data_IF_638794464714
#
_entry.id   IF_638794464714
#
_cell.length_a   1.000
_cell.length_b   1.000
_cell.length_c   1.000
_cell.angle_alpha   90.00
_cell.angle_beta   90.00
_cell.angle_gamma   90.00
#
_symmetry.space_group_name_H-M   'P 1'
#
loop_
_entity.id
_entity.type
_entity.pdbx_description
1 polymer ?
#
# COMPACT_ATOMS: atom_id res chain seq x y z
N UNK A 1 38.27 11.61 4.67
CA UNK A 1 37.29 11.38 4.98
C UNK A 1 37.04 11.37 6.50
N UNK A 2 35.88 12.28 7.37
CA UNK A 2 35.84 11.71 8.53
C UNK A 2 34.87 10.89 8.95
N UNK A 3 35.02 10.69 10.47
CA UNK A 3 34.07 9.39 10.90
C UNK A 3 32.41 9.85 10.65
N UNK A 4 32.20 11.22 10.70
CA UNK A 4 30.82 11.05 10.26
C UNK A 4 30.58 11.11 8.58
N UNK A 5 30.98 10.80 7.63
CA UNK A 5 31.47 11.18 6.35
C UNK A 5 31.06 9.46 6.07
N UNK A 6 32.16 8.67 6.99
CA UNK A 6 31.81 6.93 6.79
C UNK A 6 30.57 6.94 7.45
N UNK A 7 30.07 7.24 8.60
CA UNK A 7 28.30 6.88 9.65
C UNK A 7 27.66 6.72 8.02
N UNK A 8 27.91 8.32 7.81
CA UNK A 8 26.91 8.47 6.41
C UNK A 8 26.92 7.39 5.50
N UNK A 9 27.70 7.16 5.05
CA UNK A 9 27.79 6.46 3.73
C UNK A 9 27.68 4.86 4.47
N UNK A 10 27.94 4.34 5.45
CA UNK A 10 27.24 3.18 6.02
C UNK A 10 25.70 3.06 6.10
N UNK A 11 25.36 4.07 6.82
CA UNK A 11 23.99 3.91 6.78
C UNK A 11 23.07 3.89 5.47
N UNK A 12 23.95 4.49 4.51
CA UNK A 12 23.21 5.05 2.92
C UNK A 12 23.34 3.49 2.45
N UNK A 13 24.79 2.66 2.52
CA UNK A 13 24.85 1.46 2.12
C UNK A 13 23.94 0.64 2.61
N UNK A 14 23.63 0.73 3.56
CA UNK A 14 22.88 -0.60 4.33
C UNK A 14 21.18 -0.43 4.11
N UNK A 15 20.71 1.07 3.72
CA UNK A 15 19.13 1.68 3.30
C UNK A 15 19.28 1.27 2.16
N UNK A 16 20.63 1.05 1.13
CA UNK A 16 20.05 1.20 -0.50
C UNK A 16 20.26 -0.48 -0.73
N UNK A 17 20.77 -1.49 0.40
CA UNK A 17 20.86 -2.67 -0.07
C UNK A 17 19.37 -3.15 0.30
N UNK A 18 18.64 -2.55 1.71
CA UNK A 18 16.58 -2.77 2.04
C UNK A 18 16.26 -2.30 0.79
N UNK A 19 16.52 -1.23 0.13
CA UNK A 19 15.16 -0.40 -0.50
C UNK A 19 15.50 -1.39 -2.00
N UNK A 20 16.79 -1.92 -2.26
CA UNK A 20 16.94 -2.86 -3.67
C UNK A 20 16.21 -4.23 -3.80
N UNK A 21 16.23 -4.95 -1.85
CA UNK A 21 15.50 -5.67 -1.93
C UNK A 21 13.60 -5.96 -1.81
N UNK A 22 13.55 -4.58 -1.90
CA UNK A 22 11.73 -4.13 -1.66
C UNK A 22 11.02 -3.57 -2.90
N UNK A 23 11.45 -2.27 -3.43
CA UNK A 23 11.18 -2.00 -4.32
C UNK A 23 12.27 -1.09 -6.20
N UNK A 24 13.78 -1.91 -5.58
CA UNK A 24 14.79 -1.04 -6.53
C UNK A 24 15.00 0.40 -5.88
N UNK A 25 16.03 0.87 -6.55
CA UNK A 25 16.35 2.10 -6.28
C UNK A 25 17.34 2.48 -4.74
N UNK A 26 18.00 1.99 -4.93
CA UNK A 26 19.18 1.75 -3.73
C UNK A 26 20.00 2.62 -3.76
N UNK A 27 19.84 3.39 -5.60
CA UNK A 27 21.03 4.13 -5.75
C UNK A 27 20.42 5.55 -5.35
N UNK A 28 19.18 5.97 -4.87
CA UNK A 28 18.81 7.19 -4.55
C UNK A 28 18.88 7.33 -3.60
N UNK A 29 20.10 6.31 -2.16
CA UNK A 29 20.75 6.41 -1.32
C UNK A 29 21.97 6.87 -1.33
N UNK A 30 22.57 5.94 -2.06
CA UNK A 30 24.41 5.76 -2.52
C UNK A 30 24.64 6.78 -3.02
N UNK A 31 23.88 7.74 -3.88
CA UNK A 31 24.40 8.66 -4.88
C UNK A 31 24.45 9.29 -3.96
N UNK A 32 23.53 10.24 -4.13
CA UNK A 32 23.94 11.68 -2.76
C UNK A 32 24.77 11.94 -1.60
N UNK A 33 24.71 10.54 -1.20
CA UNK A 33 25.78 10.27 0.30
C UNK A 33 26.77 10.54 -0.50
N UNK A 34 27.39 9.76 -1.17
CA UNK A 34 28.69 9.77 -2.19
C UNK A 34 28.96 11.33 -2.43
N UNK A 35 27.87 11.63 -3.31
CA UNK A 35 28.21 13.19 -3.80
C UNK A 35 28.41 14.09 -2.50
N UNK A 36 28.03 13.99 -1.45
CA UNK A 36 27.96 14.50 -0.37
C UNK A 36 29.34 14.80 -0.05
N UNK A 37 29.85 13.57 0.33
CA UNK A 37 31.42 13.00 0.57
C UNK A 37 32.15 13.93 0.03
N UNK A 38 31.83 14.42 -1.10
CA UNK A 38 32.67 15.29 -2.02
C UNK A 38 33.45 14.20 -3.04
N UNK A 39 32.48 13.48 -3.20
CA UNK A 39 33.02 12.15 -4.58
C UNK A 39 32.49 13.20 -6.00
N UNK A 40 33.04 13.29 -6.67
CA UNK A 40 32.74 13.80 -8.39
C UNK A 40 31.80 13.00 -8.43
N UNK A 41 30.78 13.67 -9.02
CA UNK A 41 29.03 13.03 -9.31
C UNK A 41 29.01 11.65 -10.69
N UNK A 42 29.82 11.65 -11.49
CA UNK A 42 30.66 10.45 -12.68
C UNK A 42 30.96 9.22 -11.37
N UNK A 43 32.02 9.47 -10.61
CA UNK A 43 32.80 8.88 -9.89
C UNK A 43 31.71 8.10 -9.16
N UNK A 44 31.25 9.12 -8.47
CA UNK A 44 29.80 8.59 -7.40
C UNK A 44 28.93 8.02 -7.66
N UNK A 45 28.61 8.03 -8.80
CA UNK A 45 27.57 7.23 -9.61
C UNK A 45 27.74 5.69 -10.31
N UNK A 46 29.18 5.58 -10.63
CA UNK A 46 29.88 3.86 -10.93
C UNK A 46 30.30 3.62 -9.44
N UNK A 47 30.58 4.86 -8.57
CA UNK A 47 30.72 3.65 -7.25
C UNK A 47 29.47 3.37 -6.66
N UNK A 48 28.51 4.06 -6.78
CA UNK A 48 27.18 3.53 -6.84
C UNK A 48 26.51 2.43 -7.14
N UNK A 49 26.37 2.23 -8.36
CA UNK A 49 26.19 0.94 -8.87
C UNK A 49 27.42 0.00 -8.73
N UNK A 50 28.39 0.03 -8.44
CA UNK A 50 29.09 -0.93 -7.90
C UNK A 50 28.62 -1.85 -6.54
N UNK A 51 28.35 -0.76 -5.73
CA UNK A 51 27.79 -1.13 -4.38
C UNK A 51 26.92 -1.98 -4.25
N UNK A 52 25.86 -1.64 -5.00
CA UNK A 52 24.67 -2.03 -5.04
C UNK A 52 24.37 -3.15 -5.41
N UNK A 53 25.27 -3.65 -6.78
CA UNK A 53 25.33 -4.83 -7.43
C UNK A 53 25.11 -5.65 -6.79
N UNK A 54 25.81 -6.07 -5.74
CA UNK A 54 25.45 -7.56 -4.64
C UNK A 54 23.93 -7.63 -4.23
N UNK A 55 23.18 -6.54 -4.18
CA UNK A 55 21.53 -6.38 -3.96
C UNK A 55 21.17 -7.20 -4.76
N UNK A 56 21.54 -6.84 -6.08
CA UNK A 56 20.41 -7.09 -7.01
C UNK A 56 20.92 -8.45 -7.53
N UNK A 57 21.71 -9.23 -7.37
CA UNK A 57 22.17 -10.53 -7.57
C UNK A 57 22.00 -11.04 -6.00
N UNK A 58 21.84 -10.98 -5.20
CA UNK A 58 20.86 -11.56 -4.11
C UNK A 58 19.69 -11.55 -4.30
N UNK A 59 18.83 -10.52 -4.14
CA UNK A 59 17.71 -10.36 -4.85
C UNK A 59 17.08 -11.72 -6.11
N UNK A 60 18.06 -11.39 -6.96
CA UNK A 60 17.92 -12.41 -8.45
C UNK A 60 17.56 -13.52 -7.93
N UNK A 61 18.73 -14.15 -6.75
CA UNK A 61 18.85 -15.20 -6.26
C UNK A 61 17.73 -15.48 -5.87
N UNK A 62 17.47 -15.03 -4.46
CA UNK A 62 16.74 -15.23 -3.70
C UNK A 62 15.18 -15.79 -4.13
N UNK A 63 14.71 -14.53 -5.24
CA UNK A 63 13.67 -15.00 -6.12
C UNK A 63 13.48 -15.56 -7.40
N UNK A 64 14.13 -16.97 -7.43
CA UNK A 64 14.81 -17.58 -8.50
C UNK A 64 13.60 -18.88 -8.54
N UNK A 65 12.74 -18.87 -7.62
CA UNK A 65 11.92 -19.68 -8.02
C UNK A 65 10.77 -19.05 -8.74
N UNK A 66 10.41 -17.46 -7.94
CA UNK A 66 9.56 -16.89 -8.39
C UNK A 66 9.68 -16.50 -10.40
N UNK A 67 10.74 -15.82 -10.81
CA UNK A 67 11.51 -16.20 -12.02
C UNK A 67 10.97 -17.16 -12.83
N UNK A 68 11.24 -18.47 -12.18
CA UNK A 68 11.14 -19.42 -13.06
C UNK A 68 9.45 -19.52 -13.49
N UNK A 69 8.40 -18.29 -12.57
CA UNK A 69 7.02 -18.74 -13.39
C UNK A 69 6.54 -17.65 -14.43
N UNK A 70 7.65 -17.03 -14.88
CA UNK A 70 7.59 -15.85 -15.76
C UNK A 70 7.78 -16.94 -17.26
N UNK A 71 7.35 -16.43 -18.65
CA UNK A 71 7.36 -16.37 -19.32
C UNK A 71 9.25 -16.01 -20.11
N UNK A 72 10.08 -17.45 -20.15
CA UNK A 72 11.49 -16.61 -20.66
C UNK A 72 11.70 -16.31 -21.96
N UNK A 73 10.72 -16.15 -22.40
CA UNK A 73 11.13 -15.53 -23.91
C UNK A 73 10.96 -13.32 -23.28
N UNK A 74 9.56 -13.22 -22.55
CA UNK A 74 9.64 -11.44 -22.11
C UNK A 74 11.13 -11.68 -20.68
N UNK A 75 11.14 -12.35 -19.81
CA UNK A 75 12.56 -12.47 -19.22
C UNK A 75 13.73 -12.13 -20.26
N UNK A 76 13.50 -13.17 -21.36
CA UNK A 76 14.84 -12.71 -22.29
C UNK A 76 15.20 -11.33 -22.57
N UNK A 77 13.23 -10.75 -23.14
CA UNK A 77 13.49 -9.26 -23.96
C UNK A 77 13.92 -8.44 -22.86
N UNK A 78 12.92 -8.81 -21.87
CA UNK A 78 13.25 -7.47 -20.47
C UNK A 78 14.55 -7.33 -20.07
N UNK A 79 15.40 -8.54 -19.88
CA UNK A 79 16.68 -8.25 -19.41
C UNK A 79 17.74 -7.82 -20.66
N UNK A 80 17.95 -7.98 -22.42
CA UNK A 80 17.81 -7.25 -23.28
C UNK A 80 17.84 -5.78 -23.11
N UNK A 81 17.08 -5.26 -22.78
CA UNK A 81 16.42 -4.02 -22.92
C UNK A 81 17.27 -3.28 -21.81
N UNK A 82 17.05 -3.82 -20.67
CA UNK A 82 17.90 -3.33 -19.59
C UNK A 82 19.24 -3.21 -19.67
N UNK A 83 20.09 -4.26 -20.33
CA UNK A 83 21.04 -4.43 -19.76
C UNK A 83 21.83 -3.39 -21.11
N UNK A 84 21.11 -3.44 -22.52
CA UNK A 84 21.20 -2.49 -23.92
C UNK A 84 21.34 -1.24 -22.98
N UNK A 85 19.86 -0.26 -22.32
CA UNK A 85 19.68 0.61 -21.42
C UNK A 85 20.72 1.23 -20.87
N UNK A 86 21.62 -0.02 -20.00
CA UNK A 86 22.37 0.42 -18.49
C UNK A 86 23.76 0.40 -19.36
N UNK A 87 23.95 -0.45 -20.74
CA UNK A 87 25.01 -0.43 -21.40
C UNK A 87 25.16 1.09 -22.34
N UNK A 88 24.20 1.64 -22.67
CA UNK A 88 24.33 2.95 -23.26
C UNK A 88 24.65 3.77 -22.76
N UNK A 89 23.61 3.75 -21.82
CA UNK A 89 23.76 5.07 -20.15
C UNK A 89 25.54 5.23 -19.73
N UNK A 90 25.68 3.88 -19.91
CA UNK A 90 27.21 3.55 -19.21
C UNK A 90 28.41 4.22 -19.86
N UNK A 91 28.09 3.72 -21.35
CA UNK A 91 28.89 4.98 -22.07
C UNK A 91 28.92 6.20 -22.41
N UNK A 92 27.64 6.59 -22.50
CA UNK A 92 27.40 8.34 -22.23
C UNK A 92 27.97 8.52 -20.87
N UNK A 93 27.75 8.18 -19.87
CA UNK A 93 28.76 8.43 -18.70
C UNK A 93 30.36 8.55 -18.93
N UNK A 94 30.80 8.04 -19.53
CA UNK A 94 32.22 8.35 -20.13
C UNK A 94 32.36 9.54 -20.91
N UNK A 95 31.30 9.37 -21.53
CA UNK A 95 32.13 11.13 -22.35
C UNK A 95 31.51 12.42 -21.80
N UNK A 96 30.52 12.24 -21.07
CA UNK A 96 29.94 12.83 -20.16
C UNK A 96 30.59 13.98 -19.14
N UNK A 97 30.64 15.33 -19.36
CA UNK A 97 31.47 16.30 -17.80
C UNK A 97 30.66 16.35 -16.74
N UNK A 98 31.37 15.91 -15.76
CA UNK A 98 30.56 16.14 -14.04
C UNK A 98 29.97 17.33 -14.14
N UNK A 99 29.97 18.21 -14.80
CA UNK A 99 29.16 19.67 -14.64
C UNK A 99 27.80 19.42 -15.62
N UNK A 100 27.55 18.85 -16.65
CA UNK A 100 26.88 18.49 -17.23
C UNK A 100 26.14 17.12 -16.54
N UNK A 101 26.08 16.35 -16.07
CA UNK A 101 26.24 15.51 -15.50
C UNK A 101 25.54 15.72 -13.94
N UNK A 102 25.85 17.07 -13.43
CA UNK A 102 25.21 17.71 -11.89
C UNK A 102 24.18 18.28 -12.60
N UNK A 103 24.20 19.04 -13.79
CA UNK A 103 22.91 19.48 -14.58
C UNK A 103 21.55 18.24 -14.22
N UNK A 104 21.78 17.63 -14.93
CA UNK A 104 21.18 16.43 -15.62
C UNK A 104 20.08 15.22 -14.66
N UNK A 105 20.98 14.79 -13.64
CA UNK A 105 20.59 14.06 -12.85
C UNK A 105 19.92 14.45 -11.70
N UNK A 106 19.79 15.87 -11.40
CA UNK A 106 18.76 16.58 -10.61
C UNK A 106 16.82 15.94 -11.15
N UNK A 107 17.06 16.53 -12.43
CA UNK A 107 15.35 16.10 -13.39
C UNK A 107 15.51 15.02 -13.59
N UNK A 108 16.45 14.04 -13.85
CA UNK A 108 16.25 12.90 -13.82
C UNK A 108 15.59 11.56 -12.61
N UNK A 109 15.69 11.94 -11.45
CA UNK A 109 15.75 11.59 -10.41
C UNK A 109 14.21 12.22 -10.42
N UNK A 110 13.86 13.64 -10.51
CA UNK A 110 12.48 14.53 -10.69
C UNK A 110 11.03 13.20 -10.76
N UNK A 111 11.62 13.21 -12.97
CA UNK A 111 11.37 12.28 -13.64
C UNK A 111 11.04 11.10 -13.42
N UNK A 112 11.84 10.39 -12.50
CA UNK A 112 11.55 8.80 -11.91
C UNK A 112 10.79 9.12 -11.11
N UNK A 113 10.41 10.31 -9.91
CA UNK A 113 10.10 10.16 -8.73
C UNK A 113 8.46 10.87 -9.13
N UNK A 114 7.94 11.43 -10.27
CA UNK A 114 7.04 11.76 -10.46
C UNK A 114 6.53 10.72 -11.35
N UNK A 115 7.07 9.81 -12.17
CA UNK A 115 6.67 9.01 -12.76
C UNK A 115 6.14 7.52 -12.08
N UNK A 116 6.83 7.50 -10.56
CA UNK A 116 6.27 6.53 -9.80
C UNK A 116 5.05 7.32 -9.54
N UNK A 117 5.29 8.65 -8.62
CA UNK A 117 3.95 9.29 -8.05
C UNK A 117 2.32 9.64 -9.06
N UNK A 118 2.71 9.11 -10.14
CA UNK A 118 1.87 9.36 -11.13
C UNK A 118 1.36 8.18 -11.44
N UNK A 119 1.82 7.32 -11.57
CA UNK A 119 1.99 5.92 -12.15
C UNK A 119 0.64 5.18 -11.93
N UNK A 120 0.15 5.67 -10.47
CA UNK A 120 -1.34 5.05 -10.05
C UNK A 120 -2.35 6.05 -10.57
N UNK A 121 -2.48 7.20 -11.04
CA UNK A 121 -3.19 7.95 -12.04
C UNK A 121 -3.23 7.97 -12.91
N UNK A 122 -2.56 7.61 -13.67
CA UNK A 122 -2.71 7.20 -15.24
C UNK A 122 -3.23 5.78 -16.02
N UNK A 123 -3.36 5.17 -14.86
CA UNK A 123 -4.08 3.67 -14.34
C UNK A 123 -5.06 4.06 -14.51
N UNK A 124 -5.48 4.87 -13.83
CA UNK A 124 -7.29 5.18 -13.28
C UNK A 124 -7.80 6.39 -14.66
N UNK A 125 -7.22 6.95 -15.44
CA UNK A 125 -7.73 8.10 -15.93
C UNK A 125 -8.43 7.27 -16.93
N UNK A 126 -7.95 5.95 -17.51
CA UNK A 126 -8.52 5.33 -18.60
C UNK A 126 -10.27 5.09 -18.01
N UNK A 127 -10.80 5.10 -17.10
CA UNK A 127 -11.56 4.23 -16.65
C UNK A 127 -12.44 6.21 -16.03
N UNK A 128 -11.95 6.94 -15.77
CA UNK A 128 -12.33 7.97 -14.92
C UNK A 128 -13.65 8.81 -15.52
N UNK A 129 -13.56 8.47 -17.22
CA UNK A 129 -14.42 9.46 -17.87
C UNK A 129 -16.03 8.29 -17.73
N UNK A 130 -16.41 7.50 -16.93
CA UNK A 130 -17.57 6.32 -17.14
C UNK A 130 -18.73 7.50 -16.65
N UNK A 131 -19.45 7.77 -16.89
CA UNK A 131 -20.70 8.43 -16.65
C UNK A 131 -21.30 7.37 -15.12
N UNK A 132 -21.35 7.71 -13.95
CA UNK A 132 -21.85 7.42 -12.83
C UNK A 132 -20.34 6.74 -12.10
N UNK A 133 -19.45 7.21 -12.48
CA UNK A 133 -18.04 6.41 -11.86
C UNK A 133 -17.41 7.61 -11.08
N UNK A 134 -17.50 7.99 -9.75
CA UNK A 134 -16.57 8.61 -9.25
C UNK A 134 -15.70 8.18 -8.43
N UNK A 135 -14.26 8.60 -8.78
CA UNK A 135 -12.63 7.87 -8.13
C UNK A 135 -12.51 9.71 -7.11
N UNK A 136 -12.66 9.01 -5.70
CA UNK A 136 -11.08 10.01 -4.83
C UNK A 136 -10.29 9.12 -4.18
N UNK A 137 -8.89 9.77 -4.33
CA UNK A 137 -7.83 8.99 -3.61
C UNK A 137 -8.35 9.92 -2.29
N UNK A 138 -7.96 9.30 -1.13
CA UNK A 138 -8.15 9.38 0.62
C UNK A 138 -7.26 9.28 1.27
N UNK A 139 -6.17 10.54 1.80
CA UNK A 139 -5.36 10.51 2.60
C UNK A 139 -5.90 10.12 3.86
N UNK A 140 -4.91 9.47 4.77
CA UNK A 140 -4.99 9.03 6.29
C UNK A 140 -4.68 10.64 7.09
N UNK A 141 -3.95 11.10 6.45
CA UNK A 141 -3.82 12.57 7.19
C UNK A 141 -3.12 12.33 8.73
N UNK A 142 -2.46 11.36 8.60
CA UNK A 142 -2.44 10.88 10.46
C UNK A 142 -3.23 9.89 11.10
N UNK A 143 -4.56 9.72 10.68
CA UNK A 143 -5.82 8.85 11.63
C UNK A 143 -4.69 7.63 11.98
N UNK A 144 -5.26 7.51 13.26
CA UNK A 144 -4.33 5.72 13.64
C UNK A 144 -4.62 4.74 13.80
N UNK A 145 -6.13 4.44 12.82
CA UNK A 145 -6.52 3.41 12.70
C UNK A 145 -6.39 3.24 10.84
N UNK A 146 -5.74 4.22 10.10
CA UNK A 146 -5.76 3.96 8.54
C UNK A 146 -6.52 4.50 7.84
N UNK A 147 -7.97 4.75 8.06
CA UNK A 147 -9.02 5.38 7.32
C UNK A 147 -9.03 6.85 7.59
N UNK A 148 -9.44 7.87 7.18
CA UNK A 148 -9.66 8.47 6.82
C UNK A 148 -10.77 9.40 8.07
N UNK A 149 -10.06 9.96 8.79
CA UNK A 149 -11.35 10.39 10.34
C UNK A 149 -12.76 10.39 9.51
N UNK A 150 -12.46 11.59 8.30
CA UNK A 150 -14.15 11.64 7.90
C UNK A 150 -14.39 10.90 6.52
N UNK A 151 -14.04 9.33 6.92
CA UNK A 151 -14.56 8.44 5.23
C UNK A 151 -15.90 8.19 5.83
N UNK A 152 -16.28 8.34 7.20
CA UNK A 152 -17.72 8.06 7.33
C UNK A 152 -18.68 9.02 6.84
N UNK A 153 -18.49 10.26 6.97
CA UNK A 153 -19.20 11.78 6.54
C UNK A 153 -19.02 11.44 5.02
N UNK A 154 -18.43 11.13 4.06
CA UNK A 154 -17.83 10.87 2.71
C UNK A 154 -18.88 9.50 2.23
N UNK A 155 -18.95 8.83 3.14
CA UNK A 155 -19.88 7.62 2.76
C UNK A 155 -21.08 7.98 2.82
N UNK A 156 -21.80 8.53 3.81
CA UNK A 156 -22.78 8.77 4.13
C UNK A 156 -23.55 10.64 3.24
N UNK A 157 -22.64 10.81 2.55
CA UNK A 157 -22.21 12.14 1.58
C UNK A 157 -22.81 11.41 0.00
N UNK A 158 -21.99 10.32 0.35
CA UNK A 158 -21.97 9.40 -0.91
C UNK A 158 -23.92 8.64 -1.25
N UNK A 159 -24.09 8.16 -0.39
CA UNK A 159 -25.16 6.76 -0.14
C UNK A 159 -26.18 8.46 -0.45
N UNK A 160 -26.03 9.39 0.36
CA UNK A 160 -27.09 10.73 0.24
C UNK A 160 -27.15 11.06 -1.23
N UNK A 161 -26.10 10.80 -1.84
CA UNK A 161 -26.17 11.74 -3.31
C UNK A 161 -26.74 10.34 -4.36
N UNK A 162 -27.14 9.44 -3.91
CA UNK A 162 -27.62 8.29 -5.10
C UNK A 162 -26.74 7.32 -5.28
N UNK A 163 -25.39 7.62 -5.14
CA UNK A 163 -24.54 5.83 -5.42
C UNK A 163 -24.67 4.90 -4.40
N UNK A 164 -25.61 3.64 -5.44
CA UNK A 164 -25.98 2.56 -5.03
C UNK A 164 -24.64 1.56 -4.74
N UNK A 165 -23.21 2.01 -5.45
CA UNK A 165 -22.12 0.69 -4.75
C UNK A 165 -20.78 2.19 -4.32
N UNK A 166 -20.86 2.01 -3.48
CA UNK A 166 -19.87 2.05 -2.84
C UNK A 166 -18.20 1.50 -2.71
N UNK A 167 -17.17 1.24 -3.12
CA UNK A 167 -15.99 0.53 -2.88
C UNK A 167 -14.97 1.55 -2.30
N UNK A 168 -14.71 0.62 -1.01
CA UNK A 168 -13.87 1.57 -0.20
C UNK A 168 -12.56 0.39 -0.60
N UNK A 169 -11.70 1.20 -1.31
CA UNK A 169 -10.39 0.19 -1.41
C UNK A 169 -9.05 1.19 -0.29
N UNK A 170 -8.16 0.48 0.50
CA UNK A 170 -7.20 0.18 1.54
C UNK A 170 -5.91 0.40 0.48
N UNK A 171 -4.88 1.56 1.59
CA UNK A 171 -3.24 1.14 0.62
C UNK A 171 -2.67 0.60 1.58
N UNK A 172 -2.85 -0.74 1.45
CA UNK A 172 -1.60 -1.51 1.73
C UNK A 172 -2.12 -2.18 3.42
N UNK A 173 -1.09 -3.05 3.94
CA UNK A 173 -1.00 -4.08 4.93
C UNK A 173 -0.70 -2.70 6.08
N UNK A 174 -1.81 -3.01 7.18
CA UNK A 174 -1.63 -2.56 8.35
C UNK A 174 -2.93 -1.80 9.41
N UNK A 175 -2.80 -1.49 10.10
CA UNK A 175 -4.16 -1.70 10.83
C UNK A 175 -5.43 -0.78 10.83
N UNK A 176 -5.56 -0.61 9.58
CA UNK A 176 -6.56 -0.23 8.74
C UNK A 176 -7.81 -1.24 9.12
N UNK A 177 -7.68 -2.58 8.60
CA UNK A 177 -8.50 -3.73 8.24
C UNK A 177 -9.46 -3.76 9.63
N UNK A 178 -9.36 -3.57 10.56
CA UNK A 178 -10.10 -3.94 11.78
C UNK A 178 -11.21 -2.63 11.50
N UNK A 179 -10.53 -1.52 11.06
CA UNK A 179 -11.28 -0.14 11.02
C UNK A 179 -12.48 0.13 9.87
N UNK A 180 -11.61 -1.13 8.40
CA UNK A 180 -12.86 -0.77 7.71
C UNK A 180 -14.22 -1.68 7.78
N UNK A 181 -13.44 -3.37 8.86
CA UNK A 181 -14.97 -4.34 8.72
C UNK A 181 -16.27 -3.00 10.01
N UNK A 182 -15.66 -2.43 10.54
CA UNK A 182 -16.67 -1.30 10.57
C UNK A 182 -18.08 -0.08 9.86
N UNK A 183 -16.66 -0.05 8.67
CA UNK A 183 -17.47 0.66 7.96
C UNK A 183 -18.30 0.70 6.97
N UNK A 184 -17.98 -0.83 6.33
CA UNK A 184 -18.43 -1.97 5.20
C UNK A 184 -19.13 -3.20 5.85
N UNK A 185 -20.12 -3.00 5.12
CA UNK A 185 -21.52 -4.08 5.02
C UNK A 185 -20.36 -5.31 4.51
N UNK A 186 -19.86 -5.46 3.16
CA UNK A 186 -19.25 -6.57 2.92
C UNK A 186 -17.66 -6.24 2.03
N UNK A 187 -16.88 -6.84 3.78
CA UNK A 187 -15.53 -7.10 3.57
C UNK A 187 -14.75 -7.93 2.22
N UNK A 188 -13.88 -7.69 1.07
CA UNK A 188 -13.31 -8.72 0.61
C UNK A 188 -12.04 -8.76 0.55
N UNK A 189 -11.08 -9.78 0.91
CA UNK A 189 -9.44 -9.75 1.04
C UNK A 189 -9.09 -10.22 0.08
N UNK A 190 -8.64 -9.78 -0.56
CA UNK A 190 -7.26 -9.96 -2.01
C UNK A 190 -6.00 -10.25 -1.55
N UNK A 191 -5.99 -11.38 -2.31
CA UNK A 191 -4.51 -12.20 -1.86
C UNK A 191 -3.89 -12.93 -2.88
N UNK A 192 -2.77 -13.06 -3.15
CA UNK A 192 -1.81 -13.22 -4.40
C UNK A 192 -1.33 -14.16 -4.01
N UNK A 193 -1.07 -15.43 -4.79
CA UNK A 193 -0.48 -16.83 -5.22
C UNK A 193 0.41 -17.21 -4.62
N UNK A 194 1.59 -15.93 -4.16
CA UNK A 194 3.05 -16.27 -3.54
C UNK A 194 2.35 -15.66 -1.57
N UNK A 195 1.91 -15.34 -1.78
CA UNK A 195 1.34 -14.81 0.05
C UNK A 195 1.56 -15.90 1.01
N UNK A 196 2.35 -17.18 0.71
CA UNK A 196 2.04 -18.68 1.27
C UNK A 196 1.88 -18.09 3.03
N UNK A 197 3.28 -17.55 3.05
CA UNK A 197 3.56 -17.35 5.08
C UNK A 197 3.13 -16.03 5.13
N UNK A 198 2.51 -15.25 4.37
CA UNK A 198 2.10 -13.82 4.62
C UNK A 198 0.59 -14.06 4.95
N UNK A 199 0.26 -15.03 4.49
CA UNK A 199 -1.71 -15.79 4.54
C UNK A 199 -1.84 -16.21 5.99
N UNK A 200 -0.57 -16.95 6.76
CA UNK A 200 -0.32 -17.61 7.68
C UNK A 200 -0.58 -16.46 8.95
N UNK A 201 0.39 -15.23 8.76
CA UNK A 201 0.33 -14.18 9.61
C UNK A 201 -1.09 -13.17 9.25
N UNK A 202 -1.71 -13.31 8.39
CA UNK A 202 -3.26 -12.70 7.99
C UNK A 202 -4.57 -13.62 8.60
N UNK A 203 -4.27 -14.65 9.03
CA UNK A 203 -5.31 -15.76 9.36
C UNK A 203 -5.71 -15.38 10.71
N UNK A 204 -4.84 -14.42 11.62
CA UNK A 204 -5.37 -14.48 13.11
C UNK A 204 -6.26 -13.19 13.12
N UNK A 205 -6.72 -12.42 12.41
CA UNK A 205 -7.36 -10.81 11.91
C UNK A 205 -7.90 -10.84 10.71
N UNK A 206 -7.68 -10.79 9.48
CA UNK A 206 -8.45 -10.08 8.61
C UNK A 206 -9.19 -11.20 7.91
N UNK A 207 -8.15 -12.29 7.49
CA UNK A 207 -9.11 -13.42 7.03
C UNK A 207 -10.28 -13.73 7.73
N UNK A 208 -10.41 -13.61 9.02
CA UNK A 208 -11.65 -14.31 9.82
C UNK A 208 -12.44 -13.36 9.53
N UNK A 209 -12.22 -11.84 8.93
CA UNK A 209 -12.94 -10.81 8.81
C UNK A 209 -13.78 -10.73 7.50
N UNK A 210 -12.87 -11.75 6.83
CA UNK A 210 -13.28 -11.50 5.41
C UNK A 210 -14.99 -12.31 4.75
N UNK A 211 -15.80 -11.64 4.54
CA UNK A 211 -17.02 -11.86 3.81
C UNK A 211 -16.89 -12.89 2.31
N UNK A 212 -15.91 -12.30 1.70
CA UNK A 212 -15.23 -13.07 0.51
C UNK A 212 -14.22 -12.50 0.38
N UNK A 213 -13.16 -13.64 0.06
CA UNK A 213 -11.64 -14.01 -0.43
C UNK A 213 -11.77 -14.16 -2.35
N UNK A 214 -10.47 -13.32 -2.62
CA UNK A 214 -9.99 -13.35 -3.88
C UNK A 214 -9.00 -13.53 -3.89
N UNK A 215 -8.50 -14.79 -4.80
CA UNK A 215 -7.15 -14.92 -5.13
C UNK A 215 -6.51 -14.43 -6.68
N UNK A 216 -6.17 -13.58 -6.57
CA UNK A 216 -5.45 -12.60 -7.79
C UNK A 216 -4.28 -13.34 -8.63
N UNK A 217 -4.33 -13.00 -10.06
CA UNK A 217 -3.44 -13.57 -10.78
C UNK A 217 -3.35 -15.20 -10.67
N UNK A 218 -4.87 -15.90 -11.43
CA UNK A 218 -5.12 -16.77 -10.99
C UNK A 218 -4.48 -17.89 -11.99
N UNK A 219 -3.59 -17.18 -13.66
CA UNK A 219 -2.50 -17.39 -14.22
C UNK A 219 -1.05 -17.92 -14.16
N UNK A 220 -0.67 -17.61 -12.60
CA UNK A 220 0.24 -17.92 -11.93
C UNK A 220 0.59 -19.61 -10.95
N UNK A 221 1.59 -19.80 -11.56
CA UNK A 221 1.66 -21.28 -10.61
C UNK A 221 1.18 -21.17 -9.25
N UNK A 222 0.58 -21.88 -8.51
CA UNK A 222 0.25 -21.81 -7.29
C UNK A 222 -1.39 -21.42 -6.98
N UNK A 223 -1.92 -20.58 -7.60
CA UNK A 223 -3.21 -19.59 -7.67
C UNK A 223 -4.17 -20.62 -7.08
N UNK A 224 -4.53 -21.70 -7.95
CA UNK A 224 -5.13 -22.91 -7.48
C UNK A 224 -4.83 -23.55 -6.62
N UNK A 225 -3.59 -23.71 -5.83
CA UNK A 225 -3.43 -24.49 -4.59
C UNK A 225 -3.81 -23.44 -3.60
N UNK A 226 -3.60 -22.42 -3.59
CA UNK A 226 -4.23 -21.07 -2.88
C UNK A 226 -5.20 -21.08 -2.11
N UNK A 227 -6.12 -21.04 -3.39
CA UNK A 227 -7.25 -21.03 -3.28
C UNK A 227 -8.03 -22.27 -2.78
N UNK A 228 -7.74 -23.52 -2.87
CA UNK A 228 -7.90 -24.94 -2.67
C UNK A 228 -7.75 -24.33 -1.27
N UNK A 229 -6.05 -24.21 -0.50
CA UNK A 229 -5.87 -23.93 1.10
C UNK A 229 -6.93 -22.87 1.96
N UNK A 230 -7.10 -21.78 1.47
CA UNK A 230 -8.32 -20.88 2.17
C UNK A 230 -9.30 -21.32 1.89
N UNK A 231 -10.04 -22.31 0.70
CA UNK A 231 -11.21 -22.41 1.20
C UNK A 231 -11.20 -23.84 1.98
N UNK A 232 -10.38 -24.63 2.08
CA UNK A 232 -10.28 -25.37 3.55
C UNK A 232 -10.45 -24.91 4.75
N UNK A 233 -9.40 -24.22 5.02
CA UNK A 233 -9.33 -23.29 5.99
C UNK A 233 -10.72 -22.35 6.55
N UNK A 234 -11.11 -21.63 5.63
CA UNK A 234 -12.50 -21.21 5.88
C UNK A 234 -13.55 -21.75 5.58
N UNK A 235 -13.48 -23.59 5.34
CA UNK A 235 -14.86 -23.93 5.05
C UNK A 235 -14.81 -24.80 6.76
N UNK A 236 -13.83 -25.10 7.74
CA UNK A 236 -13.45 -25.18 9.02
C UNK A 236 -14.23 -24.37 10.07
N UNK A 237 -14.65 -23.09 9.32
CA UNK A 237 -15.65 -22.03 10.40
C UNK A 237 -16.92 -22.32 10.83
N UNK A 238 -17.76 -22.39 11.43
CA UNK A 238 -18.99 -22.57 11.92
C UNK A 238 -20.07 -21.52 11.13
N UNK A 239 -20.92 -21.64 10.24
CA UNK A 239 -21.82 -20.40 10.41
C UNK A 239 -21.62 -20.36 8.95
N UNK A 240 -20.95 -19.83 8.02
CA UNK A 240 -21.29 -19.26 6.79
C UNK A 240 -20.39 -19.87 5.63
N UNK A 241 -19.93 -20.17 4.49
CA UNK A 241 -19.12 -20.90 3.81
C UNK A 241 -18.32 -19.18 3.24
N UNK A 242 -17.44 -18.45 3.73
CA UNK A 242 -17.06 -17.33 3.16
C UNK A 242 -15.95 -17.94 1.27
N UNK A 243 -17.02 -17.18 0.21
CA UNK A 243 -16.47 -17.85 -1.21
C UNK A 243 -14.88 -17.55 -1.04
N UNK A 244 -14.28 -18.49 -1.76
CA UNK A 244 -12.85 -18.81 -2.58
C UNK A 244 -13.07 -17.90 -4.08
N UNK A 245 -12.72 -16.72 -4.56
CA UNK A 245 -12.88 -16.56 -6.01
C UNK A 245 -11.24 -16.19 -6.99
N UNK A 246 -11.15 -17.12 -7.91
CA UNK A 246 -9.82 -17.00 -8.42
C UNK A 246 -9.73 -15.80 -9.41
N UNK A 247 -9.25 -14.53 -9.85
CA UNK A 247 -9.21 -13.60 -10.45
C UNK A 247 -7.88 -13.53 -11.77
N UNK A 248 -8.00 -12.87 -12.49
CA UNK A 248 -6.95 -12.52 -13.35
C UNK A 248 -7.17 -11.29 -14.29
N UNK A 249 -5.85 -10.71 -14.81
CA UNK A 249 -6.29 -8.97 -14.93
C UNK A 249 -6.68 -8.99 -16.33
N UNK A 250 -7.01 -10.70 -17.42
CA UNK A 250 -8.34 -11.11 -18.40
C UNK A 250 -8.96 -10.94 -18.40
N UNK A 251 -9.73 -10.15 -16.94
CA UNK A 251 -11.40 -9.91 -16.26
C UNK A 251 -12.12 -11.46 -15.92
N UNK A 252 -10.87 -12.25 -16.31
CA UNK A 252 -11.35 -14.07 -15.22
C UNK A 252 -12.04 -13.90 -13.63
N UNK A 253 -12.78 -14.17 -13.79
CA UNK A 253 -13.46 -14.47 -12.03
C UNK A 253 -14.13 -13.12 -11.71
N UNK A 254 -14.04 -11.88 -12.91
CA UNK A 254 -14.98 -10.46 -11.83
C UNK A 254 -16.38 -10.68 -11.69
N UNK A 255 -16.90 -11.34 -13.15
CA UNK A 255 -18.66 -11.02 -12.80
C UNK A 255 -18.37 -12.55 -11.73
N UNK A 256 -18.14 -13.75 -11.29
CA UNK A 256 -18.18 -14.20 -10.07
C UNK A 256 -17.92 -13.62 -9.16
N UNK A 257 -17.03 -12.55 -8.58
CA UNK A 257 -16.62 -11.95 -7.76
C UNK A 257 -17.98 -10.78 -7.45
N UNK A 258 -18.70 -10.42 -8.89
CA UNK A 258 -19.61 -9.25 -8.42
C UNK A 258 -21.15 -10.21 -8.15
N UNK A 259 -21.34 -11.46 -8.52
CA UNK A 259 -22.27 -12.32 -8.25
C UNK A 259 -22.20 -12.55 -6.85
N UNK A 260 -21.02 -13.20 -6.29
CA UNK A 260 -20.63 -13.25 -4.82
C UNK A 260 -20.82 -11.69 -3.39
N UNK A 261 -20.32 -10.98 -4.20
CA UNK A 261 -21.06 -9.39 -3.72
C UNK A 261 -22.31 -9.08 -3.35
N UNK A 262 -23.19 -9.43 -4.76
CA UNK A 262 -24.14 -9.14 -4.48
C UNK A 262 -25.03 -10.32 -4.20
N UNK A 263 -24.22 -11.51 -3.48
CA UNK A 263 -25.27 -12.59 -2.85
C UNK A 263 -25.12 -12.20 -1.13
N UNK A 264 -23.79 -11.37 -1.19
CA UNK A 264 -23.37 -11.21 0.45
C UNK A 264 -24.34 -10.15 0.70
N UNK A 265 -24.56 -9.37 -0.06
CA UNK A 265 -25.71 -7.69 0.38
C UNK A 265 -26.84 -8.36 0.36
N UNK A 266 -27.47 -9.13 -0.12
CA UNK A 266 -28.48 -9.71 -0.05
C UNK A 266 -29.14 -10.46 1.04
N UNK A 267 -28.16 -11.27 1.49
CA UNK A 267 -28.01 -11.86 2.40
C UNK A 267 -27.91 -11.11 4.02
N UNK A 268 -27.39 -10.14 3.68
CA UNK A 268 -27.24 -9.05 5.12
C UNK A 268 -28.77 -8.17 5.37
N UNK A 269 -29.44 -8.33 3.95
CA UNK A 269 -30.87 -7.31 4.29
C UNK A 269 -31.78 -8.24 4.32
N UNK A 270 -31.55 -10.01 4.27
CA UNK A 270 -32.28 -10.51 5.03
C UNK A 270 -32.00 -11.16 6.60
N UNK A 271 -30.88 -10.97 6.56
CA UNK A 271 -30.43 -12.24 7.91
C UNK A 271 -29.92 -10.89 8.92
N UNK A 272 -29.64 -9.31 8.54
CA UNK A 272 -29.19 -8.05 9.86
C UNK A 272 -30.37 -7.28 9.60
N UNK A 273 -30.92 -6.83 10.63
CA UNK A 273 -31.34 -5.85 10.88
C UNK A 273 -30.60 -4.88 10.45
N UNK A 274 -31.10 -3.63 9.72
CA UNK A 274 -30.89 -3.06 8.88
C UNK A 274 -29.83 -1.28 9.94
N UNK A 275 -30.58 -1.54 11.01
CA UNK A 275 -30.40 -0.89 12.50
C UNK A 275 -29.37 -1.10 12.92
N UNK A 276 -28.59 -2.78 12.70
CA UNK A 276 -27.38 -2.97 13.56
C UNK A 276 -25.95 -2.34 12.68
N UNK A 277 -26.31 -2.35 11.35
CA UNK A 277 -25.01 -1.94 10.10
C UNK A 277 -24.91 0.00 10.88
N UNK A 278 -26.06 0.41 11.08
CA UNK A 278 -26.27 1.95 10.97
C UNK A 278 -25.17 2.62 12.42
N UNK A 279 -25.55 1.39 13.26
CA UNK A 279 -25.34 1.99 14.41
C UNK A 279 -23.78 1.83 14.69
N UNK A 280 -23.38 -0.12 14.20
CA UNK A 280 -21.99 0.17 14.04
C UNK A 280 -21.19 1.64 13.54
N UNK A 281 -21.57 1.94 12.50
CA UNK A 281 -21.04 2.99 11.70
C UNK A 281 -20.85 4.15 12.65
N UNK A 282 -22.26 4.49 13.19
CA UNK A 282 -22.32 5.36 14.74
C UNK A 282 -21.67 5.55 15.06
N UNK A 283 -21.25 4.66 16.00
CA UNK A 283 -21.10 4.25 17.19
C UNK A 283 -19.13 4.58 16.79
N UNK A 284 -18.76 3.93 15.12
CA UNK A 284 -17.00 4.24 14.17
C UNK A 284 -17.58 5.87 14.75
N UNK A 285 -18.05 6.35 14.24
CA UNK A 285 -18.37 8.03 13.76
C UNK A 285 -17.85 8.71 14.96
N UNK A 286 -19.31 8.39 16.00
CA UNK A 286 -18.75 9.09 17.22
C UNK A 286 -17.43 9.25 17.66
N UNK A 287 -16.99 7.87 17.87
CA UNK A 287 -15.38 7.48 18.54
C UNK A 287 -14.52 8.48 17.82
N UNK A 288 -14.90 8.22 16.45
CA UNK A 288 -13.79 9.35 15.56
C UNK A 288 -14.14 10.52 15.59
N UNK A 289 -15.01 11.19 16.08
CA UNK A 289 -15.50 12.74 16.21
C UNK A 289 -15.13 13.03 17.75
N UNK A 290 -14.84 11.97 18.29
CA UNK A 290 -14.64 12.47 19.62
C UNK A 290 -12.73 12.28 19.90
N UNK A 291 -12.53 11.38 19.39
CA UNK A 291 -10.83 11.16 19.33
C UNK A 291 -10.54 12.65 18.34
N UNK A 292 -11.11 12.88 17.51
CA UNK A 292 -10.45 14.42 17.01
C UNK A 292 -10.82 15.58 17.73
N UNK A 293 -11.38 15.53 18.68
CA UNK A 293 -11.92 16.88 19.46
C UNK A 293 -10.86 16.49 20.61
N UNK A 294 -10.64 15.61 21.08
CA UNK A 294 -9.57 15.52 22.33
C UNK A 294 -8.02 16.06 21.64
N UNK A 295 -8.04 15.83 20.09
CA UNK A 295 -6.59 15.82 19.54
C UNK A 295 -6.35 17.31 19.75
N UNK A 296 -7.50 18.24 19.32
CA UNK A 296 -7.98 19.49 18.73
C UNK A 296 -7.37 20.29 19.94
N UNK A 297 -7.81 20.11 21.04
CA UNK A 297 -8.04 20.12 22.57
C UNK A 297 -6.64 20.28 23.47
N UNK A 298 -6.08 19.34 23.04
CA UNK A 298 -4.65 18.97 23.33
C UNK A 298 -3.30 19.68 22.80
N UNK A 299 -3.85 19.90 21.73
CA UNK A 299 -2.89 20.54 20.58
C UNK A 299 -3.18 22.15 20.71
N UNK A 300 -4.58 22.85 21.09
CA UNK A 300 -4.83 24.11 21.32
C UNK A 300 -4.08 24.53 22.45
N UNK A 301 -4.03 23.27 23.80
CA UNK A 301 -4.05 23.97 25.05
C UNK A 301 -3.07 23.26 25.27
N UNK A 302 -1.60 23.17 25.73
CA UNK A 302 -0.50 22.83 26.11
C UNK A 302 -0.44 22.45 27.27
N UNK A 303 -1.84 23.16 28.25
CA UNK A 303 -1.64 23.00 30.10
C UNK A 303 -2.27 21.89 30.16
N UNK A 304 -3.18 21.11 29.41
CA UNK A 304 -3.96 20.08 29.50
C UNK A 304 -3.36 19.24 29.83
N UNK A 305 -2.21 18.67 29.01
CA UNK A 305 -0.87 17.45 29.55
C UNK A 305 -0.72 17.95 31.04
N UNK A 306 -0.49 19.24 31.44
CA UNK A 306 0.55 19.24 32.58
C UNK A 306 -0.17 18.79 34.28
N UNK A 307 0.77 18.23 35.01
CA UNK A 307 0.27 18.11 36.36
C UNK A 307 -0.10 16.76 36.11
N UNK A 308 -1.25 16.24 37.26
CA UNK A 308 -1.61 15.03 37.75
C UNK A 308 -2.72 14.47 36.33
N UNK A 309 -2.57 13.45 35.88
CA UNK A 309 -3.54 12.15 35.07
C UNK A 309 -5.31 12.87 35.39
N UNK A 310 -5.64 12.66 36.55
CA UNK A 310 -6.67 13.51 37.06
C UNK A 310 -7.01 15.29 36.94
N UNK A 311 -5.98 15.89 36.70
CA UNK A 311 -6.23 17.28 36.81
C UNK A 311 -6.49 17.44 35.30
N UNK A 312 -5.25 16.50 34.28
CA UNK A 312 -5.32 16.87 32.71
C UNK A 312 -6.75 15.85 32.25
N UNK A 313 -7.21 15.00 32.95
CA UNK A 313 -8.66 14.32 32.72
C UNK A 313 -9.53 15.75 32.50
N UNK A 314 -9.72 16.39 33.97
CA UNK A 314 -10.81 17.21 34.35
C UNK A 314 -10.47 18.53 33.56
N UNK A 315 -9.20 18.95 33.08
CA UNK A 315 -9.02 20.24 32.20
C UNK A 315 -9.71 19.50 30.43
N UNK A 316 -9.46 18.39 30.21
CA UNK A 316 -9.91 17.69 28.74
C UNK A 316 -11.25 18.10 28.37
N UNK A 317 -12.05 17.44 29.83
CA UNK A 317 -13.62 17.34 29.81
C UNK A 317 -13.98 18.50 30.29
N UNK A 318 -13.62 19.60 30.66
CA UNK A 318 -13.58 21.33 30.39
C UNK A 318 -13.82 21.80 29.44
N UNK A 319 -13.01 21.38 28.27
CA UNK A 319 -12.42 22.49 27.45
C UNK A 319 -13.36 21.65 26.40
N UNK A 320 -13.63 20.62 26.43
CA UNK A 320 -15.10 20.10 25.08
C UNK A 320 -16.35 20.26 25.58
N UNK A 321 -16.74 20.88 27.04
CA UNK A 321 -17.74 20.97 27.13
C UNK A 321 -18.12 22.74 26.27
N UNK A 322 -17.35 23.24 25.87
CA UNK A 322 -17.42 24.77 25.52
C UNK A 322 -17.72 25.23 24.20
N UNK A 323 -17.70 23.99 23.42
CA UNK A 323 -18.28 23.71 22.52
C UNK A 323 -19.78 23.43 21.28
#
# INVERSE_FOLDING_TARGET
MTLFDIAILVIAAFGAGVLNTIAGGGTFLTFPALVFTGMPPVAANATSAVAVFPGYLAGAFGFRNELGGFDRKRLLRLSLITLSGGAVGSGLLLVSSNEAFSIVVPFLLLAATLAFLLGDRIRMDAIADLPGLFIRSLSSRGARNGLCDNVVDLLALLEGHGFSEILLETVGVGQSEVAVREVVDTLVVIVPPDAGDSVQTMKAGILEMADIVVVTKADQPGAQRMAADLAAVLRARAGRETPVIQTQSSGLGVAALSAAITAHYRWINEHRPATLSREKRRIYHLKALIERQIHEALRSDQQIAQGTLCQSYDRLLASLRVT
#
